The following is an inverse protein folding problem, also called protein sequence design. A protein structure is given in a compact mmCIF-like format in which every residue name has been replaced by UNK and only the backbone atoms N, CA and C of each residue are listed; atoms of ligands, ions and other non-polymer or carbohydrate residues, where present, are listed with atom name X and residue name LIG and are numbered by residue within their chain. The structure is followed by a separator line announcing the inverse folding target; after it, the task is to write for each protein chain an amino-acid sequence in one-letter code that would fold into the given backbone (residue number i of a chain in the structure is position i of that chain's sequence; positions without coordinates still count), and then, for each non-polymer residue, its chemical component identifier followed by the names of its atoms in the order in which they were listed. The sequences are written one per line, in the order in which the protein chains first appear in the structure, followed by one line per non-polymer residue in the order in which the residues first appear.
data_IF_591385746045
#
_entry.id   IF_591385746045
#
_cell.length_a   1.000
_cell.length_b   1.000
_cell.length_c   1.000
_cell.angle_alpha   90.00
_cell.angle_beta   90.00
_cell.angle_gamma   90.00
#
_symmetry.space_group_name_H-M   'P 1'
#
loop_
_entity.id
_entity.type
_entity.pdbx_description
1 polymer ?
#
# COMPACT_ATOMS: atom_id res chain seq x y z
N UNK A 1 -14.54 7.01 -5.38
CA UNK A 1 -13.69 7.12 -4.52
C UNK A 1 -12.69 5.79 -4.61
N UNK A 2 -11.35 5.91 -5.42
CA UNK A 2 -10.82 4.78 -5.29
C UNK A 2 -10.14 3.82 -4.06
N UNK A 3 -9.26 3.16 -4.60
CA UNK A 3 -8.27 2.11 -3.26
C UNK A 3 -7.17 2.20 -4.21
N UNK A 4 -5.45 2.24 -3.37
CA UNK A 4 -4.39 2.19 -3.98
C UNK A 4 -4.51 0.70 -4.65
N UNK A 5 -3.76 0.85 -5.89
CA UNK A 5 -3.62 -0.50 -6.53
C UNK A 5 -2.42 -1.44 -5.44
N UNK A 6 -1.68 -1.40 -5.20
CA UNK A 6 -0.41 -1.51 -4.60
C UNK A 6 -0.75 -1.79 -3.22
N UNK A 7 -1.24 -1.29 -2.42
CA UNK A 7 -1.77 -1.27 -0.72
C UNK A 7 -3.39 -1.06 -0.44
N UNK A 8 -4.38 -0.84 -0.88
CA UNK A 8 -5.50 -0.82 -0.76
C UNK A 8 -6.10 0.37 0.51
N UNK A 9 -4.63 1.34 0.51
CA UNK A 9 -5.51 2.31 0.96
C UNK A 9 -6.50 2.90 0.24
N UNK A 10 -7.32 4.10 1.08
CA UNK A 10 -8.55 4.75 0.45
C UNK A 10 -7.59 5.83 -0.13
N UNK A 11 -7.90 6.43 -1.36
CA UNK A 11 -7.36 7.67 -1.99
C UNK A 11 -8.06 8.43 -2.36
N UNK A 12 -7.21 9.62 -2.04
CA UNK A 12 -7.88 11.00 -1.62
C UNK A 12 -6.98 12.37 -1.95
N UNK A 13 -7.45 13.24 -1.98
CA UNK A 13 -6.63 14.49 -2.13
C UNK A 13 -5.20 14.93 -1.70
N UNK A 14 -5.45 13.87 -0.56
CA UNK A 14 -3.87 14.05 0.14
C UNK A 14 -3.02 12.54 -0.15
N UNK A 15 -3.66 11.73 -1.10
CA UNK A 15 -2.94 10.77 -0.68
C UNK A 15 -2.75 9.87 -1.86
N UNK A 16 -3.06 10.60 -2.89
CA UNK A 16 -3.72 10.21 -4.04
C UNK A 16 -1.70 10.16 -5.02
N UNK A 17 -1.14 9.89 -5.61
CA UNK A 17 0.37 10.12 -5.89
C UNK A 17 -0.21 11.14 -7.23
N UNK A 18 1.01 12.26 -7.42
CA UNK A 18 1.16 12.83 -8.40
C UNK A 18 1.46 12.45 -10.10
N UNK A 19 1.72 11.04 -10.02
CA UNK A 19 2.27 10.81 -10.88
C UNK A 19 1.51 9.84 -11.51
N UNK A 20 0.92 8.97 -11.07
CA UNK A 20 -0.57 8.00 -11.23
C UNK A 20 -1.32 7.90 -10.25
N UNK A 21 -3.05 8.45 -10.77
CA UNK A 21 -4.30 8.13 -9.75
C UNK A 21 -4.48 6.90 -8.72
N UNK A 22 -4.42 5.54 -9.57
CA UNK A 22 -4.22 4.68 -9.05
C UNK A 22 -3.17 4.06 -7.87
N UNK A 23 -2.52 4.43 -7.45
CA UNK A 23 -1.57 4.80 -6.26
C UNK A 23 -1.29 5.58 -5.66
N UNK A 24 -1.07 5.20 -4.46
CA UNK A 24 -0.96 6.31 -2.88
C UNK A 24 0.64 6.98 -3.46
N UNK A 25 1.06 8.07 -2.77
CA UNK A 25 2.37 8.56 -2.68
C UNK A 25 3.15 7.69 -1.71
N UNK A 26 2.41 6.86 -0.38
CA UNK A 26 3.74 5.85 -0.20
C UNK A 26 3.82 4.67 -1.31
N UNK A 27 3.75 4.21 -2.14
CA UNK A 27 3.45 3.29 -2.66
C UNK A 27 4.22 3.63 -4.57
N UNK A 28 3.98 4.84 -4.49
CA UNK A 28 4.53 5.46 -5.54
C UNK A 28 5.93 6.66 -4.98
N UNK A 29 7.10 6.88 -5.82
CA UNK A 29 8.24 7.58 -5.22
C UNK A 29 7.62 8.97 -5.46
N UNK A 30 7.45 9.97 -4.83
CA UNK A 30 6.68 11.49 -5.63
C UNK A 30 7.74 12.09 -6.38
N UNK A 31 9.01 11.70 -6.16
CA UNK A 31 10.13 12.21 -6.98
C UNK A 31 10.41 12.23 -8.06
N UNK A 32 10.38 10.50 -8.02
CA UNK A 32 11.43 9.86 -9.54
C UNK A 32 9.95 9.07 -10.19
N UNK A 33 8.72 9.46 -9.33
CA UNK A 33 7.57 8.81 -9.76
C UNK A 33 7.70 6.96 -10.13
N UNK A 34 8.77 6.30 -9.59
CA UNK A 34 9.18 4.89 -9.71
C UNK A 34 8.33 3.42 -8.39
N UNK A 35 7.62 3.14 -8.67
CA UNK A 35 6.39 1.83 -7.94
C UNK A 35 7.70 1.58 -7.20
N UNK A 36 6.95 1.50 -5.79
CA UNK A 36 7.70 0.44 -4.46
C UNK A 36 7.49 -1.19 -5.05
N UNK A 37 8.41 -1.73 -4.81
CA UNK A 37 8.55 -3.15 -4.83
C UNK A 37 7.62 -3.49 -3.97
N UNK A 38 7.20 -5.03 -4.04
CA UNK A 38 6.23 -6.11 -3.68
C UNK A 38 6.73 -5.69 -2.02
N UNK A 39 8.03 -6.26 -1.52
CA UNK A 39 8.54 -6.34 -0.04
C UNK A 39 8.53 -4.67 0.39
N UNK A 40 8.72 -3.76 -0.21
CA UNK A 40 8.43 -2.31 0.20
C UNK A 40 7.50 -2.38 0.62
N UNK A 41 6.55 -2.46 -0.24
CA UNK A 41 5.04 -2.48 0.02
C UNK A 41 3.94 -3.39 0.99
N UNK A 42 4.67 -4.14 1.01
CA UNK A 42 4.38 -5.31 2.45
C UNK A 42 4.95 -4.99 3.62
N UNK A 43 6.29 -4.55 3.85
CA UNK A 43 6.63 -3.81 4.87
C UNK A 43 5.91 -2.62 5.36
N UNK A 44 5.70 -1.48 4.71
CA UNK A 44 4.36 -0.54 4.23
C UNK A 44 3.69 -0.56 5.20
N UNK A 45 2.88 -2.20 4.89
CA UNK A 45 1.34 -1.79 5.11
C UNK A 45 1.53 -2.82 6.53
N UNK A 46 2.49 -3.56 6.99
CA UNK A 46 2.75 -3.99 8.23
C UNK A 46 3.06 -2.85 9.30
N UNK A 47 3.44 -2.04 9.16
CA UNK A 47 4.29 -0.69 9.66
C UNK A 47 2.88 -0.08 9.89
N UNK A 48 2.00 0.03 8.79
CA UNK A 48 0.72 1.34 8.99
C UNK A 48 -0.50 0.09 9.78
N UNK A 49 -0.74 -1.49 9.72
CA UNK A 49 -1.62 -1.91 10.37
C UNK A 49 -0.91 -2.22 11.58
N UNK A 50 0.27 -2.21 12.05
CA UNK A 50 0.81 -2.09 13.79
C UNK A 50 0.58 -0.71 14.23
N UNK A 51 0.94 0.37 13.43
CA UNK A 51 1.01 2.00 13.80
C UNK A 51 -0.61 2.48 14.15
N UNK A 52 -1.62 1.81 13.00
CA UNK A 52 -2.78 2.63 12.90
C UNK A 52 -4.01 1.82 13.43
N UNK A 53 -3.67 0.08 13.59
CA UNK A 53 -4.61 -0.71 13.95
C UNK A 53 -4.34 -1.39 15.18
N UNK A 54 -3.21 -1.08 15.51
CA UNK A 54 -2.44 -1.77 16.98
C UNK A 54 -1.88 -2.99 16.86
N UNK A 55 -1.89 -3.70 15.61
CA UNK A 55 -1.79 -5.44 15.53
C UNK A 55 -0.61 -5.81 15.97
N UNK A 56 -0.44 -6.72 16.44
CA UNK A 56 0.66 -7.23 16.76
C UNK A 56 1.73 -7.30 14.84
N UNK A 57 2.89 -7.57 15.04
CA UNK A 57 3.90 -7.57 14.12
C UNK A 57 3.46 -8.79 13.20
N UNK A 58 3.15 -9.73 13.86
CA UNK A 58 2.34 -11.47 13.68
C UNK A 58 1.07 -11.04 12.81
N UNK A 59 0.51 -10.40 13.44
CA UNK A 59 -1.14 -10.16 12.87
C UNK A 59 -1.58 -9.67 11.79
N UNK A 60 -0.11 -8.71 11.94
CA UNK A 60 0.02 -7.56 10.95
C UNK A 60 0.24 -8.25 9.53
N UNK A 61 1.56 -8.83 9.37
CA UNK A 61 2.08 -9.83 8.76
C UNK A 61 0.95 -10.80 7.68
N UNK A 62 0.44 -11.45 8.42
CA UNK A 62 -1.19 -12.24 7.95
C UNK A 62 -1.64 -11.40 7.45
N UNK A 63 -2.50 -10.58 7.47
CA UNK A 63 -3.38 -9.48 7.10
C UNK A 63 -2.75 -9.17 5.59
N UNK A 64 -1.44 -8.20 5.59
CA UNK A 64 -0.82 -7.94 4.47
C UNK A 64 -0.35 -8.74 3.99
N UNK A 65 -0.27 -10.37 4.16
CA UNK A 65 0.36 -11.51 3.06
C UNK A 65 -1.25 -11.95 2.79
N UNK A 66 -2.49 -11.79 3.43
CA UNK A 66 -3.55 -12.45 2.87
C UNK A 66 -4.38 -11.34 1.97
N UNK A 67 -3.94 -10.01 2.26
CA UNK A 67 -4.79 -8.85 1.80
C UNK A 67 -3.79 -8.30 -0.03
N UNK A 68 -2.61 -8.23 0.37
CA UNK A 68 -1.69 -7.66 -0.87
C UNK A 68 -1.91 -8.39 -2.29
N UNK A 69 -2.05 -9.80 -2.09
CA UNK A 69 -2.04 -10.69 -3.42
C UNK A 69 -3.03 -10.35 -4.34
N UNK A 70 -4.43 -10.13 -3.76
CA UNK A 70 -5.79 -9.66 -3.84
C UNK A 70 -5.87 -8.49 -4.53
N UNK A 71 -5.15 -7.64 -4.69
CA UNK A 71 -5.15 -6.07 -4.76
C UNK A 71 -4.56 -5.75 -6.63
N UNK A 72 -4.53 -5.27 -7.61
CA UNK A 72 -5.00 -5.24 -9.13
C UNK A 72 -3.86 -5.03 -9.53
N UNK A 73 -2.07 -4.85 -8.75
CA UNK A 73 -1.12 -4.84 -9.26
C UNK A 73 -0.51 -6.16 -9.14
N UNK A 74 -0.82 -6.71 -8.31
CA UNK A 74 -0.08 -7.95 -7.91
C UNK A 74 -0.79 -9.71 -8.38
N UNK A 75 -2.26 -9.25 -9.29
CA UNK A 75 -2.97 -10.05 -10.02
C UNK A 75 -2.71 -10.61 -11.29
N UNK A 76 -1.19 -9.66 -11.67
CA UNK A 76 -0.90 -10.15 -13.10
C UNK A 76 -0.23 -11.42 -13.09
#
# INVERSE_FOLDING_TARGET
MGQCESCGIPLDEKTTSKFDSRYCIYCQNQESGELASKEQVREGSIQALMRLQGKSREEAEKVADEMMPKLPRWQK
#
